data_IF_147600166079
#
_entry.id   IF_147600166079
#
_cell.length_a   1.000
_cell.length_b   1.000
_cell.length_c   1.000
_cell.angle_alpha   90.00
_cell.angle_beta   90.00
_cell.angle_gamma   90.00
#
_symmetry.space_group_name_H-M   'P 1'
#
loop_
_entity.id
_entity.type
_entity.pdbx_description
1 polymer ?
#
# COMPACT_ATOMS: atom_id res chain seq x y z
N UNK A 1 -16.03 -4.18 0.03
CA UNK A 1 -16.73 -5.69 -0.95
C UNK A 1 -16.42 -6.57 -0.21
N UNK A 2 -17.52 -7.41 0.21
CA UNK A 2 -17.34 -9.13 0.42
C UNK A 2 -16.97 -10.46 0.05
N UNK A 3 -17.29 -10.27 -1.51
CA UNK A 3 -16.70 -11.69 -1.90
C UNK A 3 -16.81 -11.61 -3.54
N UNK A 4 -16.19 -11.84 -4.29
CA UNK A 4 -16.70 -11.72 -5.48
C UNK A 4 -16.47 -13.26 -6.07
N UNK A 5 -17.36 -14.03 -6.94
CA UNK A 5 -18.16 -15.11 -7.50
C UNK A 5 -18.02 -15.07 -9.11
N UNK A 6 -17.40 -15.99 -9.85
CA UNK A 6 -17.52 -16.46 -11.18
C UNK A 6 -18.63 -16.89 -11.47
N UNK A 7 -19.80 -16.31 -12.49
CA UNK A 7 -21.11 -16.88 -12.73
C UNK A 7 -21.03 -17.07 -14.49
N UNK A 8 -20.56 -18.40 -14.73
CA UNK A 8 -20.70 -18.61 -16.01
C UNK A 8 -19.58 -17.46 -16.62
N UNK A 9 -20.16 -16.53 -18.03
CA UNK A 9 -19.56 -15.35 -18.31
C UNK A 9 -19.68 -14.24 -17.76
N UNK A 10 -20.20 -14.49 -16.61
CA UNK A 10 -20.22 -13.07 -15.34
C UNK A 10 -19.50 -12.90 -14.08
N UNK A 11 -19.71 -12.05 -13.79
CA UNK A 11 -18.94 -11.85 -12.47
C UNK A 11 -19.54 -11.32 -11.60
N UNK A 12 -19.94 -12.19 -10.27
CA UNK A 12 -20.78 -11.15 -9.12
C UNK A 12 -19.97 -10.39 -8.29
N UNK A 13 -20.12 -9.53 -8.10
CA UNK A 13 -20.01 -8.69 -6.56
C UNK A 13 -20.69 -8.98 -5.42
N UNK A 14 -20.49 -9.44 -4.30
CA UNK A 14 -20.93 -9.30 -2.89
C UNK A 14 -20.49 -7.76 -2.46
N UNK A 15 -21.56 -6.77 -2.04
CA UNK A 15 -21.19 -5.99 -0.88
C UNK A 15 -22.10 -5.85 0.12
N UNK A 16 -21.69 -5.31 1.07
CA UNK A 16 -22.84 -4.84 2.46
C UNK A 16 -24.33 -4.01 1.36
N UNK A 17 -24.52 -3.52 0.52
CA UNK A 17 -25.32 -2.91 0.16
C UNK A 17 -26.43 -3.93 -0.92
N UNK A 18 -25.89 -5.69 -0.86
CA UNK A 18 -26.40 -6.15 -1.99
C UNK A 18 -25.24 -6.84 -3.13
N UNK A 19 -25.43 -7.82 -4.26
CA UNK A 19 -24.75 -8.62 -4.99
C UNK A 19 -25.22 -7.27 -6.29
N UNK A 20 -24.08 -7.42 -7.11
CA UNK A 20 -24.16 -7.08 -8.31
C UNK A 20 -23.63 -7.73 -9.29
N UNK A 21 -23.87 -7.70 -10.51
CA UNK A 21 -23.59 -8.70 -11.81
C UNK A 21 -22.85 -8.14 -12.85
N UNK A 22 -21.16 -7.94 -13.16
CA UNK A 22 -20.40 -7.28 -14.35
C UNK A 22 -19.80 -8.53 -15.19
N UNK A 23 -19.62 -8.10 -16.37
CA UNK A 23 -19.20 -9.23 -17.72
C UNK A 23 -17.62 -8.85 -17.22
N UNK A 24 -16.98 -8.13 -16.81
CA UNK A 24 -15.53 -8.50 -16.20
C UNK A 24 -15.52 -7.35 -15.01
N UNK A 25 -14.47 -8.08 -14.34
CA UNK A 25 -14.17 -7.20 -12.99
C UNK A 25 -12.65 -7.15 -12.92
N UNK A 26 -11.90 -5.79 -12.81
CA UNK A 26 -10.33 -5.61 -12.39
C UNK A 26 -10.45 -5.18 -10.89
N UNK A 27 -9.59 -6.14 -10.39
CA UNK A 27 -9.06 -6.15 -8.81
C UNK A 27 -7.71 -5.09 -8.66
N UNK A 28 -7.56 -3.73 -8.70
CA UNK A 28 -6.72 -3.01 -8.10
C UNK A 28 -6.57 -2.72 -6.85
N UNK A 29 -6.48 -4.25 -6.18
CA UNK A 29 -5.80 -4.03 -4.55
C UNK A 29 -4.75 -4.98 -4.54
N UNK A 30 -4.01 -5.30 -3.41
CA UNK A 30 -2.69 -5.86 -2.81
C UNK A 30 -3.51 -7.31 -3.37
N UNK A 31 -2.66 -8.28 -3.50
CA UNK A 31 -2.99 -9.73 -4.00
C UNK A 31 -3.43 -10.71 -2.89
N UNK A 32 -2.86 -10.64 -1.33
CA UNK A 32 -3.81 -11.12 -0.29
C UNK A 32 -4.97 -10.63 -0.16
N UNK A 33 -5.84 -9.47 -0.81
CA UNK A 33 -6.62 -8.92 -0.42
C UNK A 33 -7.61 -9.42 -1.82
N UNK A 34 -6.85 -9.55 -2.84
CA UNK A 34 -7.46 -10.42 -4.23
C UNK A 34 -7.34 -11.51 -3.34
N UNK A 35 -6.99 -12.49 -2.99
CA UNK A 35 -6.93 -13.71 -2.47
C UNK A 35 -8.30 -14.06 -1.90
N UNK A 36 -8.54 -13.31 -0.68
CA UNK A 36 -9.68 -13.22 -0.08
C UNK A 36 -10.64 -12.89 -0.70
N UNK A 37 -11.15 -11.97 -1.49
CA UNK A 37 -12.19 -11.42 -2.34
C UNK A 37 -12.42 -12.86 -3.32
N UNK A 38 -11.61 -13.46 -3.93
CA UNK A 38 -11.91 -14.90 -4.76
C UNK A 38 -11.93 -15.75 -3.41
N UNK A 39 -11.78 -15.84 -2.58
CA UNK A 39 -12.01 -16.84 -1.66
C UNK A 39 -11.85 -18.42 -2.17
N UNK A 40 -13.19 -19.29 -1.95
CA UNK A 40 -12.52 -20.50 -2.64
C UNK A 40 -12.89 -20.80 -4.42
N UNK A 41 -13.15 -19.40 -5.03
CA UNK A 41 -13.52 -19.30 -6.13
C UNK A 41 -11.87 -19.15 -6.73
N UNK A 42 -11.01 -18.72 -6.11
CA UNK A 42 -9.27 -18.63 -6.78
C UNK A 42 -9.04 -20.03 -7.51
N UNK A 43 -8.24 -20.25 -8.46
CA UNK A 43 -7.93 -21.40 -8.98
C UNK A 43 -6.63 -21.36 -8.20
N UNK A 44 -5.98 -23.12 -8.58
CA UNK A 44 -4.63 -23.20 -7.89
C UNK A 44 -3.75 -22.54 -8.45
N UNK A 45 -3.47 -21.74 -10.03
CA UNK A 45 -2.54 -21.08 -10.22
C UNK A 45 -2.58 -19.65 -9.70
N UNK A 46 -3.72 -19.04 -9.65
CA UNK A 46 -4.32 -17.69 -8.47
C UNK A 46 -3.68 -18.11 -7.57
N UNK A 47 -4.31 -18.85 -6.60
CA UNK A 47 -3.53 -19.35 -5.18
C UNK A 47 -1.90 -18.93 -5.67
N UNK A 48 -1.37 -19.92 -6.14
CA UNK A 48 0.30 -20.46 -6.28
C UNK A 48 0.82 -18.49 -6.68
N UNK A 49 0.43 -17.85 -7.40
CA UNK A 49 1.29 -16.69 -7.72
C UNK A 49 0.69 -15.58 -7.18
N UNK A 50 -1.03 -15.33 -6.54
CA UNK A 50 -0.97 -14.58 -5.73
C UNK A 50 -0.51 -14.57 -4.31
N UNK A 51 -0.27 -15.62 -3.79
CA UNK A 51 0.40 -15.85 -2.39
C UNK A 51 2.00 -15.47 -2.36
N UNK A 52 2.02 -15.63 -3.62
CA UNK A 52 3.69 -15.83 -3.64
C UNK A 52 4.14 -14.08 -3.27
N UNK A 53 3.40 -13.42 -3.42
CA UNK A 53 3.62 -11.68 -3.04
C UNK A 53 3.46 -11.48 -1.34
N UNK A 54 4.42 -11.43 -0.57
CA UNK A 54 4.60 -11.34 0.46
C UNK A 54 4.41 -9.74 0.74
N UNK A 55 3.38 -9.11 1.82
CA UNK A 55 3.14 -8.04 2.90
C UNK A 55 3.96 -7.64 3.71
N UNK A 56 4.51 -6.73 4.54
CA UNK A 56 5.09 -6.81 5.91
C UNK A 56 4.26 -5.92 6.10
N UNK A 57 3.56 -5.73 7.26
CA UNK A 57 2.83 -4.82 8.40
C UNK A 57 3.89 -3.57 8.49
N UNK A 58 3.44 -2.31 8.03
CA UNK A 58 4.27 -1.03 8.52
C UNK A 58 3.41 -0.07 8.49
N UNK A 59 4.22 0.96 9.64
CA UNK A 59 3.36 2.20 10.11
C UNK A 59 3.56 3.19 9.72
N UNK A 60 2.69 3.90 9.07
CA UNK A 60 3.05 5.26 8.01
C UNK A 60 2.18 6.36 9.44
N UNK A 61 3.11 7.19 9.74
CA UNK A 61 2.64 8.16 10.85
C UNK A 61 2.54 10.01 9.98
N UNK A 62 1.81 10.13 9.89
CA UNK A 62 1.54 12.05 9.23
C UNK A 62 1.78 13.05 10.54
N UNK A 63 2.76 13.75 9.94
CA UNK A 63 2.86 14.13 11.03
C UNK A 63 4.16 15.72 10.64
N UNK A 64 3.82 17.03 11.07
CA UNK A 64 4.78 18.34 10.85
C UNK A 64 6.13 18.49 11.39
N UNK A 65 6.89 17.30 12.39
CA UNK A 65 8.17 17.52 12.49
C UNK A 65 8.96 17.51 11.56
N UNK A 66 10.01 18.56 11.49
CA UNK A 66 11.18 19.15 10.36
C UNK A 66 12.05 18.37 10.66
N UNK A 67 12.23 18.13 11.88
CA UNK A 67 14.01 17.35 12.72
C UNK A 67 14.12 16.27 12.13
N UNK A 68 12.82 15.55 11.54
CA UNK A 68 13.38 14.14 10.48
C UNK A 68 13.84 14.48 9.44
N UNK A 69 13.93 15.35 8.91
CA UNK A 69 14.41 16.10 7.80
C UNK A 69 16.47 16.59 8.06
N UNK A 70 17.38 16.20 6.87
CA UNK A 70 18.20 16.50 6.25
C UNK A 70 18.57 18.25 6.97
N UNK A 71 19.67 18.46 7.78
CA UNK A 71 19.79 19.49 8.38
C UNK A 71 20.11 20.83 7.56
N UNK A 72 20.53 20.48 6.07
CA UNK A 72 20.47 21.29 5.05
C UNK A 72 19.14 21.29 4.26
N UNK A 73 18.84 22.28 3.92
CA UNK A 73 17.21 22.41 3.47
C UNK A 73 17.04 22.20 1.13
N UNK A 74 18.85 22.33 1.22
CA UNK A 74 19.05 21.86 -0.14
C UNK A 74 19.34 20.22 0.00
N UNK A 75 18.93 20.05 0.79
CA UNK A 75 19.77 18.05 0.26
C UNK A 75 17.84 17.71 0.98
N UNK A 76 16.86 18.22 0.66
CA UNK A 76 15.36 17.97 1.13
C UNK A 76 14.81 17.63 -0.51
N UNK A 77 14.87 16.13 -0.58
CA UNK A 77 13.67 15.40 -1.21
C UNK A 77 12.16 14.99 -0.62
N UNK A 78 11.75 14.88 -2.28
CA UNK A 78 10.34 14.65 -2.38
C UNK A 78 10.46 12.91 -0.70
N UNK A 79 11.65 12.11 -1.09
CA UNK A 79 11.70 11.20 -0.06
C UNK A 79 13.12 11.27 0.55
N UNK A 80 12.99 10.79 1.79
CA UNK A 80 14.33 10.77 2.62
C UNK A 80 14.58 10.09 3.05
N UNK A 81 15.68 9.33 2.83
CA UNK A 81 15.68 7.91 3.60
C UNK A 81 16.40 7.85 4.70
N UNK A 82 16.38 7.77 5.57
CA UNK A 82 17.37 7.22 6.71
C UNK A 82 17.40 6.22 7.49
N UNK A 83 18.99 5.75 7.80
CA UNK A 83 19.29 4.64 8.15
C UNK A 83 20.32 4.85 9.56
N UNK A 84 19.77 4.29 10.71
CA UNK A 84 20.45 4.14 12.05
C UNK A 84 22.21 4.17 11.69
N UNK A 85 23.36 5.09 11.95
CA UNK A 85 24.27 5.18 12.19
C UNK A 85 25.22 3.55 12.33
N UNK A 86 24.59 3.25 13.57
CA UNK A 86 25.47 2.75 14.80
C UNK A 86 25.39 1.22 14.57
N UNK A 87 24.33 0.71 13.26
CA UNK A 87 24.38 -0.80 13.23
C UNK A 87 25.51 -0.94 11.67
N UNK A 88 26.16 -1.94 11.80
CA UNK A 88 26.90 -2.74 10.76
C UNK A 88 26.41 -3.51 10.26
N UNK A 89 24.91 -3.64 10.54
CA UNK A 89 23.56 -5.08 10.04
C UNK A 89 22.89 -4.71 8.79
N UNK A 90 23.03 -5.77 8.28
CA UNK A 90 21.84 -4.97 7.24
C UNK A 90 20.57 -5.03 7.41
N UNK A 91 20.17 -5.46 8.51
CA UNK A 91 19.14 -5.32 9.35
C UNK A 91 18.40 -4.55 10.19
N UNK A 92 19.15 -3.11 9.95
CA UNK A 92 19.22 -1.56 10.48
C UNK A 92 17.90 -1.27 10.17
N UNK A 93 17.04 -0.59 11.54
CA UNK A 93 15.70 -0.30 11.10
C UNK A 93 15.60 0.64 9.92
N UNK A 94 15.01 1.27 8.97
CA UNK A 94 15.06 1.50 8.12
C UNK A 94 13.68 2.83 8.27
N UNK A 95 14.00 4.11 8.18
CA UNK A 95 12.81 5.11 8.08
C UNK A 95 13.04 5.76 6.87
N UNK A 96 11.45 5.74 6.48
CA UNK A 96 11.65 6.60 4.94
C UNK A 96 10.20 7.60 5.73
N UNK A 97 11.55 9.02 5.55
CA UNK A 97 10.51 10.64 5.54
C UNK A 97 9.76 10.58 4.11
N UNK A 98 8.48 11.00 3.84
CA UNK A 98 8.03 11.75 2.64
C UNK A 98 7.70 13.03 2.97
N UNK A 99 8.24 13.94 2.01
CA UNK A 99 8.03 15.48 2.04
C UNK A 99 6.60 15.85 0.91
N UNK A 100 5.82 15.16 1.98
CA UNK A 100 4.69 15.43 0.58
C UNK A 100 4.21 16.65 0.18
N UNK A 101 4.56 17.74 0.96
CA UNK A 101 4.27 19.43 0.13
C UNK A 101 5.15 19.93 -1.10
N UNK A 102 6.36 18.60 -1.22
CA UNK A 102 6.98 18.12 -2.26
C UNK A 102 6.16 17.77 -3.32
N UNK A 103 5.32 16.47 -3.36
CA UNK A 103 4.91 15.51 -3.88
C UNK A 103 3.53 16.20 -3.94
N UNK A 104 2.56 16.83 -3.58
CA UNK A 104 1.37 17.26 -4.03
C UNK A 104 1.00 19.04 -3.23
N UNK A 105 0.42 19.44 -4.24
CA UNK A 105 0.27 21.15 -3.76
C UNK A 105 -0.52 21.41 -2.71
N UNK A 106 -0.49 21.07 -1.35
CA UNK A 106 -1.16 21.28 -0.07
C UNK A 106 -0.63 22.26 0.23
N UNK A 107 -2.35 23.19 0.58
CA UNK A 107 -2.51 24.24 1.29
C UNK A 107 -1.34 24.48 2.59
N UNK A 108 -0.87 23.72 3.32
CA UNK A 108 -0.40 23.87 4.50
C UNK A 108 1.40 24.30 4.22
N UNK A 109 2.11 24.97 4.81
CA UNK A 109 3.50 24.55 5.17
C UNK A 109 4.12 24.67 6.41
N UNK A 110 5.20 23.92 5.99
CA UNK A 110 5.72 23.27 7.00
C UNK A 110 5.70 24.43 8.08
N UNK A 111 5.23 24.14 9.12
CA UNK A 111 6.01 25.02 10.23
C UNK A 111 7.49 25.07 10.13
N UNK A 112 7.81 26.84 10.75
CA UNK A 112 9.52 26.50 10.70
C UNK A 112 9.89 26.33 11.83
#
# INVERSE_FOLDING_TARGET
>A
MLGLQRCGHAVRLQTRHGSETFDAVVLACHSDQALALLGEGASRDERAVLGAIRYQPNTAVLHGDVAVLPRRRAAWASWNYERASDTATEQAPVCLHYLINRLQPLPWRLMR
#
